data_IF_072619653675
#
_entry.id   IF_072619653675
#
_cell.length_a   1.000
_cell.length_b   1.000
_cell.length_c   1.000
_cell.angle_alpha   90.00
_cell.angle_beta   90.00
_cell.angle_gamma   90.00
#
_symmetry.space_group_name_H-M   'P 1'
#
loop_
_entity.id
_entity.type
_entity.pdbx_description
1 polymer ?
#
# COMPACT_ATOMS: atom_id res chain seq x y z
N UNK A 1 11.39 23.31 -48.78
CA UNK A 1 10.39 22.96 -48.24
C UNK A 1 9.97 21.37 -49.18
N UNK A 2 10.13 20.19 -48.40
CA UNK A 2 9.12 18.74 -48.69
C UNK A 2 8.07 18.87 -48.62
N UNK A 3 7.49 18.71 -50.02
CA UNK A 3 6.12 18.20 -49.91
C UNK A 3 5.81 16.89 -49.40
N UNK A 4 5.23 16.95 -48.03
CA UNK A 4 4.11 16.20 -47.39
C UNK A 4 2.99 15.83 -47.86
N UNK A 5 3.31 14.21 -48.45
CA UNK A 5 1.86 13.86 -49.26
C UNK A 5 0.55 14.31 -48.22
N UNK A 6 -0.44 14.40 -48.41
CA UNK A 6 -1.90 14.89 -47.31
C UNK A 6 -2.08 13.20 -47.42
N UNK A 7 -1.65 13.19 -45.95
CA UNK A 7 -2.60 11.83 -45.66
C UNK A 7 -3.45 11.72 -44.32
N UNK A 8 -4.63 11.06 -44.77
CA UNK A 8 -5.31 11.10 -43.74
C UNK A 8 -4.97 11.07 -42.69
N UNK A 9 -5.27 11.98 -41.39
CA UNK A 9 -5.05 12.12 -40.15
C UNK A 9 -5.46 10.68 -39.44
N UNK A 10 -6.73 10.93 -39.72
CA UNK A 10 -7.65 9.21 -38.69
C UNK A 10 -6.85 7.96 -39.41
N UNK A 11 -5.84 7.77 -40.69
CA UNK A 11 -5.41 6.11 -40.73
C UNK A 11 -3.57 6.91 -40.27
N UNK A 12 -3.06 8.03 -40.12
CA UNK A 12 -2.19 7.98 -39.61
C UNK A 12 -1.51 7.93 -38.16
N UNK A 13 -2.64 8.63 -37.35
CA UNK A 13 -2.85 8.57 -36.05
C UNK A 13 -2.25 7.11 -35.37
N UNK A 14 -3.21 6.41 -35.46
CA UNK A 14 -3.18 4.91 -35.07
C UNK A 14 -1.91 4.36 -35.68
N UNK A 15 -1.70 4.15 -36.55
CA UNK A 15 -0.23 3.84 -37.09
C UNK A 15 0.73 4.39 -36.40
N UNK A 16 0.75 5.54 -35.70
CA UNK A 16 2.04 6.20 -35.07
C UNK A 16 1.84 5.66 -33.66
N UNK A 17 0.66 4.80 -32.86
CA UNK A 17 0.77 4.49 -31.80
C UNK A 17 2.21 4.05 -30.86
N UNK A 18 2.70 3.14 -31.91
CA UNK A 18 4.11 2.95 -31.06
C UNK A 18 5.33 3.66 -31.16
N UNK A 19 4.93 5.33 -31.50
CA UNK A 19 5.50 6.47 -31.53
C UNK A 19 4.70 7.28 -30.28
N UNK A 20 4.77 6.64 -28.80
CA UNK A 20 3.95 7.10 -27.38
C UNK A 20 4.24 8.67 -27.27
N UNK A 21 5.25 8.36 -27.13
CA UNK A 21 6.21 9.47 -26.22
C UNK A 21 6.28 10.71 -27.48
N UNK A 22 6.01 10.93 -28.89
CA UNK A 22 5.57 11.87 -30.14
C UNK A 22 4.85 12.67 -29.90
N UNK A 23 3.89 11.15 -29.83
CA UNK A 23 2.16 11.73 -29.77
C UNK A 23 1.88 12.19 -28.53
N UNK A 24 2.32 12.04 -27.39
CA UNK A 24 2.15 12.37 -25.93
C UNK A 24 2.93 14.27 -26.09
N UNK A 25 3.85 14.10 -26.54
CA UNK A 25 4.95 15.94 -26.69
C UNK A 25 3.84 16.74 -28.13
N UNK A 26 3.07 16.32 -28.97
CA UNK A 26 2.32 16.82 -30.15
C UNK A 26 1.03 17.06 -28.85
N UNK A 27 0.26 16.29 -28.37
CA UNK A 27 -0.66 16.18 -27.47
C UNK A 27 -0.49 17.56 -26.58
N UNK A 28 0.94 17.50 -25.77
CA UNK A 28 1.18 18.50 -25.01
C UNK A 28 1.30 19.72 -25.71
N UNK A 29 2.12 20.27 -26.47
CA UNK A 29 2.18 21.19 -27.55
C UNK A 29 0.80 21.56 -27.83
N UNK A 30 0.20 21.11 -28.33
CA UNK A 30 -1.52 21.42 -28.70
C UNK A 30 -2.27 21.72 -27.70
N UNK A 31 -2.30 21.43 -26.54
CA UNK A 31 -3.08 21.43 -25.58
C UNK A 31 -2.70 22.82 -24.83
N UNK A 32 -1.73 23.34 -25.05
CA UNK A 32 -0.56 24.41 -24.55
C UNK A 32 -1.37 25.52 -25.32
N UNK A 33 -1.36 25.38 -26.46
CA UNK A 33 -1.86 26.46 -27.93
C UNK A 33 -3.36 26.49 -27.84
N UNK A 34 -4.02 25.55 -27.38
CA UNK A 34 -5.22 25.81 -27.64
C UNK A 34 -6.18 25.12 -26.18
N UNK A 35 -7.00 26.40 -25.74
CA UNK A 35 -7.15 25.81 -24.30
C UNK A 35 -8.49 25.05 -24.24
N UNK A 36 -9.17 25.13 -25.23
CA UNK A 36 -10.31 23.84 -25.52
C UNK A 36 -10.18 22.53 -25.57
N UNK A 37 -8.24 22.25 -26.22
CA UNK A 37 -8.26 20.54 -26.49
C UNK A 37 -8.00 20.69 -24.78
N UNK A 38 -6.82 21.35 -24.13
CA UNK A 38 -6.48 21.27 -22.42
C UNK A 38 -7.73 21.16 -21.71
N UNK A 39 -8.90 22.01 -21.74
CA UNK A 39 -9.78 21.29 -21.49
C UNK A 39 -10.52 19.87 -21.16
N UNK A 40 -10.62 19.55 -22.41
CA UNK A 40 -11.29 18.21 -23.33
C UNK A 40 -10.28 17.13 -22.24
N UNK A 41 -8.91 17.36 -22.44
CA UNK A 41 -8.08 16.31 -21.45
C UNK A 41 -7.77 16.35 -20.31
N UNK A 42 -8.47 17.26 -19.40
CA UNK A 42 -8.84 17.41 -18.08
C UNK A 42 -9.86 16.94 -17.96
N UNK A 43 -10.66 16.63 -18.51
CA UNK A 43 -12.31 16.22 -18.91
C UNK A 43 -11.96 14.60 -18.31
N UNK A 44 -11.44 14.46 -19.51
CA UNK A 44 -11.26 13.06 -19.88
C UNK A 44 -10.58 11.67 -18.61
N UNK A 45 -9.03 13.05 -18.62
CA UNK A 45 -8.34 12.29 -17.36
C UNK A 45 -8.77 12.27 -16.10
N UNK A 46 -9.69 13.20 -15.45
CA UNK A 46 -10.56 13.53 -14.64
C UNK A 46 -11.47 12.45 -14.31
N UNK A 47 -12.48 11.77 -15.29
CA UNK A 47 -13.44 10.72 -15.47
C UNK A 47 -12.41 9.27 -15.81
N UNK A 48 -10.97 9.46 -16.36
CA UNK A 48 -10.33 7.79 -15.91
C UNK A 48 -9.98 8.30 -14.73
N UNK A 49 -9.77 8.65 -13.68
CA UNK A 49 -9.49 9.01 -12.29
C UNK A 49 -10.75 8.67 -11.39
N UNK A 50 -12.10 8.92 -12.19
CA UNK A 50 -12.85 8.91 -11.20
C UNK A 50 -13.55 7.36 -11.01
N UNK A 51 -13.20 6.59 -12.43
CA UNK A 51 -13.10 5.09 -12.76
C UNK A 51 -12.50 4.55 -12.19
N UNK A 52 -11.36 4.96 -11.72
CA UNK A 52 -10.07 4.24 -10.81
C UNK A 52 -10.41 4.45 -9.09
N UNK A 53 -11.04 5.54 -9.07
CA UNK A 53 -11.48 5.83 -7.51
C UNK A 53 -12.73 4.67 -7.25
N UNK A 54 -13.68 4.52 -8.34
CA UNK A 54 -14.69 3.90 -7.71
C UNK A 54 -14.63 2.12 -7.76
N UNK A 55 -13.43 2.17 -8.47
CA UNK A 55 -12.59 0.90 -8.12
C UNK A 55 -11.96 0.47 -6.81
N UNK A 56 -11.63 1.74 -6.57
CA UNK A 56 -10.76 1.32 -5.27
C UNK A 56 -11.59 1.13 -4.00
N UNK A 57 -11.05 0.42 -2.98
CA UNK A 57 -11.68 0.32 -1.66
C UNK A 57 -10.55 0.91 -0.86
N UNK A 58 -11.44 1.83 -0.02
CA UNK A 58 -10.84 2.81 0.96
C UNK A 58 -11.24 2.33 2.60
N UNK A 59 -9.76 1.77 3.10
CA UNK A 59 -9.69 0.82 4.45
C UNK A 59 -9.84 1.92 5.58
N UNK A 60 -9.22 2.99 5.51
CA UNK A 60 -9.35 4.02 6.54
C UNK A 60 -9.79 3.86 7.30
N UNK A 61 -11.01 3.65 7.00
CA UNK A 61 -12.11 3.50 8.21
C UNK A 61 -12.18 2.76 9.37
N UNK A 62 -11.63 1.46 9.09
CA UNK A 62 -10.44 0.14 10.05
C UNK A 62 -10.02 0.64 10.80
N UNK A 63 -8.80 1.42 10.21
CA UNK A 63 -7.74 2.02 11.44
C UNK A 63 -8.48 2.76 12.34
N UNK A 64 -9.87 3.79 12.10
CA UNK A 64 -10.37 3.94 13.27
C UNK A 64 -11.27 3.64 14.27
N UNK A 65 -11.90 2.60 13.65
CA UNK A 65 -12.79 1.57 14.02
C UNK A 65 -11.69 0.84 15.26
N UNK A 66 -10.50 -0.14 14.88
CA UNK A 66 -10.11 -0.30 15.78
C UNK A 66 -9.20 0.18 16.87
N UNK A 67 -8.88 1.33 16.39
CA UNK A 67 -8.77 2.50 17.34
C UNK A 67 -9.75 3.06 18.83
N UNK A 68 -10.39 2.88 18.13
CA UNK A 68 -11.94 3.34 18.89
C UNK A 68 -12.13 2.15 19.76
N UNK A 69 -12.10 0.56 19.29
CA UNK A 69 -12.59 -0.77 19.95
C UNK A 69 -11.59 -0.93 20.88
N UNK A 70 -10.11 -0.39 20.73
CA UNK A 70 -9.22 -0.83 21.95
C UNK A 70 -9.20 0.60 23.10
N UNK A 71 -8.73 1.36 22.45
CA UNK A 71 -9.08 2.85 23.17
C UNK A 71 -9.77 3.74 23.94
N UNK A 72 -11.05 3.20 22.99
CA UNK A 72 -12.56 3.23 23.82
C UNK A 72 -13.54 2.76 24.70
N UNK A 73 -13.64 1.59 24.39
CA UNK A 73 -14.60 0.29 24.47
C UNK A 73 -14.13 0.53 26.09
N UNK A 74 -12.81 0.39 26.40
CA UNK A 74 -12.61 -0.06 28.15
C UNK A 74 -12.89 1.06 29.10
N UNK A 75 -13.36 2.23 28.59
CA UNK A 75 -12.88 3.52 29.36
C UNK A 75 -13.83 3.86 30.55
N UNK A 76 -13.22 3.43 31.78
CA UNK A 76 -14.09 3.16 33.00
C UNK A 76 -14.56 2.26 33.12
N UNK A 77 -13.81 0.81 32.53
CA UNK A 77 -13.98 -0.45 33.19
C UNK A 77 -13.08 -0.59 33.72
N UNK A 78 -13.07 -1.33 34.81
CA UNK A 78 -11.90 -2.13 36.07
C UNK A 78 -12.06 -3.39 35.59
N UNK A 79 -11.05 -3.72 35.97
CA UNK A 79 -10.78 -5.45 36.28
C UNK A 79 -11.23 -6.29 35.73
N UNK A 80 -11.98 -7.32 36.08
CA UNK A 80 -12.68 -8.29 35.39
C UNK A 80 -13.65 -8.14 34.15
N UNK A 81 -14.24 -7.04 34.11
CA UNK A 81 -15.05 -6.31 33.00
C UNK A 81 -14.07 -6.12 31.80
N UNK A 82 -12.95 -5.46 31.65
CA UNK A 82 -11.98 -4.81 30.89
C UNK A 82 -11.83 -6.07 30.26
N UNK A 83 -11.55 -7.48 31.19
CA UNK A 83 -10.78 -8.21 30.55
C UNK A 83 -11.58 -9.24 29.86
N UNK A 84 -13.14 -9.03 30.19
CA UNK A 84 -13.94 -9.88 29.34
C UNK A 84 -14.11 -8.90 28.33
N UNK A 85 -14.29 -7.59 27.78
CA UNK A 85 -14.36 -6.91 27.16
C UNK A 85 -13.08 -6.87 25.93
N UNK A 86 -12.02 -7.59 26.16
CA UNK A 86 -10.59 -7.52 25.68
C UNK A 86 -11.16 -8.82 24.81
N UNK A 87 -11.29 -9.37 24.87
CA UNK A 87 -11.78 -10.79 24.29
C UNK A 87 -12.18 -10.23 22.73
N UNK A 88 -13.43 -9.72 23.34
CA UNK A 88 -14.24 -9.39 21.68
C UNK A 88 -13.56 -8.29 21.15
N UNK A 89 -12.52 -7.69 21.25
CA UNK A 89 -11.66 -6.40 21.26
C UNK A 89 -10.60 -6.80 20.64
N UNK A 90 -10.36 -8.19 20.54
CA UNK A 90 -9.03 -8.81 19.72
C UNK A 90 -9.87 -9.68 18.66
N UNK A 91 -11.14 -10.31 18.90
CA UNK A 91 -11.51 -10.48 17.98
C UNK A 91 -11.91 -9.96 16.74
N UNK A 92 -12.40 -8.82 17.05
CA UNK A 92 -12.93 -7.88 16.13
C UNK A 92 -11.94 -7.09 15.63
N UNK A 93 -10.45 -7.03 16.41
CA UNK A 93 -9.29 -6.81 15.44
C UNK A 93 -8.99 -7.86 14.43
N UNK A 94 -8.90 -8.81 14.97
CA UNK A 94 -8.33 -9.89 14.27
C UNK A 94 -9.04 -10.48 13.02
N UNK A 95 -10.61 -9.92 12.68
CA UNK A 95 -11.63 -9.88 11.58
C UNK A 95 -11.53 -8.79 10.51
N UNK A 96 -11.08 -7.55 11.40
CA UNK A 96 -11.13 -6.56 10.90
C UNK A 96 -9.58 -6.24 9.86
N UNK A 97 -8.23 -7.22 10.45
CA UNK A 97 -7.48 -7.45 9.60
C UNK A 97 -7.21 -8.40 8.28
N UNK A 98 -7.87 -9.33 9.03
CA UNK A 98 -8.31 -10.32 7.83
C UNK A 98 -9.21 -10.19 6.51
N UNK A 99 -10.19 -8.97 6.83
CA UNK A 99 -10.71 -8.71 5.98
C UNK A 99 -10.36 -7.82 4.72
N UNK A 100 -9.16 -6.58 5.38
CA UNK A 100 -8.88 -6.18 4.77
C UNK A 100 -7.68 -7.01 4.07
N UNK A 101 -7.15 -7.96 4.18
CA UNK A 101 -6.13 -8.91 3.80
C UNK A 101 -6.41 -9.31 2.77
N UNK A 102 -8.16 -9.89 3.14
CA UNK A 102 -8.60 -10.76 1.68
C UNK A 102 -9.10 -10.06 0.80
N UNK A 103 -9.54 -8.32 0.77
CA UNK A 103 -10.14 -7.49 -0.27
C UNK A 103 -9.18 -7.19 -1.07
N UNK A 104 -8.10 -6.37 0.14
CA UNK A 104 -6.66 -6.02 -0.39
C UNK A 104 -5.81 -6.93 -1.54
N UNK A 105 -5.95 -8.30 -1.12
CA UNK A 105 -5.14 -9.09 -0.95
C UNK A 105 -5.74 -9.96 -2.23
N UNK A 106 -6.79 -9.38 -3.62
CA UNK A 106 -7.88 -9.93 -4.05
C UNK A 106 -6.61 -10.07 -5.14
N UNK A 107 -6.74 -10.90 -6.42
CA UNK A 107 -6.35 -11.10 -7.73
C UNK A 107 -6.88 -9.42 -8.45
N UNK A 108 -8.51 -9.12 -8.02
CA UNK A 108 -8.60 -8.06 -9.09
C UNK A 108 -8.25 -7.01 -8.57
N UNK A 109 -7.67 -7.02 -7.02
CA UNK A 109 -7.79 -5.21 -6.58
C UNK A 109 -6.48 -4.92 -7.11
N UNK A 110 -6.77 -3.58 -7.49
CA UNK A 110 -6.04 -2.17 -8.08
C UNK A 110 -4.60 -2.18 -7.19
N UNK A 111 -3.48 -1.24 -7.49
CA UNK A 111 -2.77 -0.85 -6.62
C UNK A 111 -3.05 -0.03 -5.63
N UNK A 112 -4.25 0.93 -6.05
CA UNK A 112 -5.01 1.67 -4.83
C UNK A 112 -5.53 1.34 -3.87
N UNK A 113 -5.85 0.45 -4.32
CA UNK A 113 -6.68 -0.75 -3.14
C UNK A 113 -5.65 -1.37 -2.13
N UNK A 114 -4.80 -2.04 -2.61
CA UNK A 114 -3.45 -2.73 -2.28
C UNK A 114 -2.70 -1.52 -1.08
N UNK A 115 -3.13 -0.47 -1.31
CA UNK A 115 -1.72 0.51 -0.84
C UNK A 115 -2.87 0.88 0.08
N UNK A 116 -4.34 1.21 0.52
CA UNK A 116 -4.98 1.84 1.02
C UNK A 116 -5.16 0.01 2.42
N UNK A 117 -4.77 -0.91 1.57
CA UNK A 117 -4.69 -2.23 2.82
C UNK A 117 -3.55 -1.69 3.57
N UNK A 118 -2.49 -1.78 3.12
CA UNK A 118 -1.03 -1.86 3.64
C UNK A 118 -0.81 -0.58 4.69
N UNK A 119 -1.33 0.73 3.79
CA UNK A 119 -1.67 1.88 5.09
C UNK A 119 -2.27 1.69 5.92
N UNK A 120 -3.36 1.21 6.02
CA UNK A 120 -4.52 0.61 7.42
C UNK A 120 -3.80 -0.42 8.22
N UNK A 121 -3.71 -1.36 7.60
CA UNK A 121 -2.82 -2.37 8.49
C UNK A 121 -1.35 -1.91 8.96
N UNK A 122 -0.98 -1.22 8.41
CA UNK A 122 0.67 -0.21 9.37
C UNK A 122 -0.20 0.87 10.71
N UNK A 123 -0.79 0.85 10.22
CA UNK A 123 -1.99 2.21 11.30
C UNK A 123 -2.37 0.98 12.36
N UNK A 124 -3.21 0.27 11.82
CA UNK A 124 -3.54 -0.97 13.17
C UNK A 124 -2.41 -1.43 13.82
N UNK A 125 -1.86 -1.59 13.55
CA UNK A 125 -0.05 -2.40 14.06
C UNK A 125 0.37 -1.69 14.82
N UNK A 126 0.21 0.10 14.28
CA UNK A 126 0.87 1.15 15.37
C UNK A 126 -0.15 1.08 16.22
N UNK A 127 -1.48 0.98 16.30
CA UNK A 127 -2.35 1.16 17.53
C UNK A 127 -1.78 -0.28 18.11
N UNK A 128 -2.11 -0.91 18.24
CA UNK A 128 -1.93 -2.11 19.02
C UNK A 128 -0.34 -1.99 19.78
N UNK A 129 0.64 -1.42 19.10
CA UNK A 129 2.34 -1.11 19.61
C UNK A 129 1.69 -0.44 20.68
N UNK A 130 1.07 1.24 20.66
CA UNK A 130 0.72 2.37 21.45
C UNK A 130 -0.45 2.64 22.96
N UNK A 131 -1.30 1.35 22.44
CA UNK A 131 -2.44 1.09 23.39
C UNK A 131 -1.75 0.84 24.71
N UNK A 132 -2.00 1.48 25.28
CA UNK A 132 -1.56 1.11 27.58
C UNK A 132 -2.54 0.73 28.17
N UNK A 133 -3.84 1.07 28.04
CA UNK A 133 -5.22 0.17 28.57
C UNK A 133 -5.27 -0.93 28.84
N UNK A 134 -5.39 -1.93 29.61
CA UNK A 134 -6.33 -3.21 29.60
C UNK A 134 -6.64 -3.95 28.73
N UNK A 135 -7.54 -3.41 28.09
CA UNK A 135 -7.55 -3.93 26.68
C UNK A 135 -6.36 -3.51 25.69
N UNK A 136 -5.81 -3.16 25.67
CA UNK A 136 -4.59 -3.13 24.71
C UNK A 136 -3.61 -3.23 24.96
N UNK A 137 -3.29 -3.60 26.18
CA UNK A 137 -2.40 -4.65 27.26
C UNK A 137 -2.62 -6.08 26.53
N UNK A 138 -4.12 -6.21 26.51
CA UNK A 138 -4.50 -7.83 26.40
C UNK A 138 -4.27 -8.20 25.13
N UNK A 139 -4.83 -7.31 23.88
CA UNK A 139 -4.71 -7.41 22.56
C UNK A 139 -3.43 -7.31 21.65
N UNK A 140 -2.40 -6.26 22.63
CA UNK A 140 -0.78 -6.46 22.53
C UNK A 140 -0.45 -7.77 22.81
N UNK A 141 -0.41 -8.26 23.83
CA UNK A 141 -0.22 -9.72 24.13
C UNK A 141 -1.11 -10.96 23.52
N UNK A 142 -1.85 -10.63 22.52
CA UNK A 142 -2.37 -11.36 21.84
C UNK A 142 -1.48 -11.68 20.26
N UNK A 143 -1.50 -10.49 19.97
CA UNK A 143 -0.06 -10.22 18.80
C UNK A 143 1.10 -10.53 19.38
N UNK A 144 1.67 -11.42 20.40
CA UNK A 144 2.61 -11.65 20.57
C UNK A 144 2.78 -12.94 19.93
N UNK A 145 1.72 -13.65 19.78
CA UNK A 145 2.02 -14.86 19.05
C UNK A 145 1.19 -15.26 17.72
N UNK A 146 0.18 -14.20 17.71
CA UNK A 146 -0.66 -14.08 16.54
C UNK A 146 -0.31 -13.47 15.16
N UNK A 147 -0.07 -13.94 14.11
CA UNK A 147 0.39 -13.35 12.85
C UNK A 147 -0.27 -12.85 11.67
N UNK A 148 -1.39 -12.34 12.35
CA UNK A 148 -2.54 -12.44 11.62
C UNK A 148 -2.41 -10.74 10.19
N UNK A 149 -1.67 -9.70 11.05
CA UNK A 149 -1.27 -8.62 10.80
C UNK A 149 -0.49 -8.95 9.51
N UNK A 150 0.60 -9.68 10.13
CA UNK A 150 1.86 -10.09 9.13
C UNK A 150 1.62 -10.50 7.93
N UNK A 151 0.63 -11.42 8.34
CA UNK A 151 -0.29 -12.33 6.87
C UNK A 151 -0.92 -11.78 6.02
N UNK A 152 -1.81 -11.02 7.00
CA UNK A 152 -2.82 -9.69 5.35
C UNK A 152 -1.75 -9.44 5.13
N UNK A 153 -0.45 -8.33 5.33
CA UNK A 153 0.47 -7.60 4.69
C UNK A 153 1.07 -8.62 3.65
N UNK A 154 1.44 -9.75 3.91
CA UNK A 154 2.13 -10.88 3.25
C UNK A 154 1.18 -11.04 1.82
N UNK A 155 -0.11 -11.45 1.94
CA UNK A 155 -1.41 -11.70 1.11
C UNK A 155 -1.60 -10.55 0.16
N UNK A 156 -1.24 -9.33 0.60
CA UNK A 156 -1.04 -7.88 -0.13
C UNK A 156 0.05 -8.04 -1.14
N UNK A 157 0.80 -8.05 -0.52
CA UNK A 157 2.63 -8.14 -1.21
C UNK A 157 2.74 -9.25 -2.27
N UNK A 158 2.51 -10.12 -2.19
CA UNK A 158 2.46 -11.27 -2.93
C UNK A 158 2.01 -11.20 -4.16
N UNK A 159 1.01 -10.37 -4.02
CA UNK A 159 -0.35 -9.55 -5.85
C UNK A 159 0.36 -8.65 -6.19
N UNK A 160 1.19 -7.98 -5.28
CA UNK A 160 2.20 -6.53 -6.11
C UNK A 160 3.38 -6.82 -6.99
N UNK A 161 3.06 -6.72 -7.66
CA UNK A 161 4.69 -6.67 -8.63
C UNK A 161 5.75 -6.00 -7.84
N UNK A 162 6.81 -6.30 -8.82
CA UNK A 162 8.18 -5.59 -8.32
C UNK A 162 8.17 -4.18 -8.05
N UNK A 163 7.53 -3.02 -9.26
CA UNK A 163 7.24 -2.24 -9.38
C UNK A 163 6.21 -1.98 -8.96
N UNK A 164 5.08 -2.06 -8.46
CA UNK A 164 4.28 -2.18 -7.92
C UNK A 164 4.94 -1.51 -6.15
N UNK A 165 5.93 -2.74 -5.78
CA UNK A 165 6.10 -2.51 -4.47
C UNK A 165 7.35 -1.45 -4.08
N UNK A 166 8.12 -1.53 -5.54
CA UNK A 166 9.02 0.19 -5.33
C UNK A 166 8.26 1.47 -5.52
N UNK A 167 6.67 1.17 -6.20
CA UNK A 167 5.96 2.28 -5.91
C UNK A 167 5.75 2.65 -4.63
N UNK A 168 5.02 1.82 -3.86
CA UNK A 168 4.87 1.64 -2.46
C UNK A 168 5.89 2.21 -1.55
N UNK A 169 6.87 1.89 -1.82
CA UNK A 169 8.00 2.44 -1.02
C UNK A 169 8.32 3.68 -1.33
N UNK A 170 8.15 4.25 -2.30
CA UNK A 170 7.95 5.59 -2.68
C UNK A 170 7.17 6.74 -2.69
N UNK A 171 6.16 6.00 -1.87
CA UNK A 171 4.55 6.83 -1.33
C UNK A 171 4.86 7.71 -0.03
N UNK A 172 5.26 9.15 -0.34
CA UNK A 172 5.24 9.76 0.34
C UNK A 172 4.50 10.77 0.97
N UNK A 173 4.59 11.24 2.72
CA UNK A 173 3.15 11.87 2.81
C UNK A 173 4.08 12.71 3.44
N UNK A 174 3.51 13.86 4.23
CA UNK A 174 3.80 14.89 5.21
C UNK A 174 4.66 13.96 6.42
N UNK A 175 4.84 13.04 6.76
CA UNK A 175 5.13 11.85 8.07
C UNK A 175 6.15 10.94 7.54
N UNK A 176 6.75 11.35 6.12
CA UNK A 176 7.56 10.44 5.39
C UNK A 176 7.55 9.45 4.26
N UNK A 177 8.32 8.32 3.68
CA UNK A 177 7.56 7.58 2.88
C UNK A 177 7.21 6.04 3.64
N UNK A 178 6.47 5.70 2.85
CA UNK A 178 5.86 4.24 3.54
C UNK A 178 6.90 3.49 4.13
N UNK A 179 7.72 3.17 3.49
CA UNK A 179 8.97 2.33 3.94
C UNK A 179 9.32 3.22 5.32
N UNK A 180 9.77 4.45 5.97
CA UNK A 180 10.15 4.73 6.83
C UNK A 180 8.99 4.50 7.80
N UNK A 181 7.95 4.22 7.65
CA UNK A 181 6.76 4.12 8.62
C UNK A 181 6.75 2.73 8.55
N UNK A 182 7.45 1.70 7.99
CA UNK A 182 7.26 0.36 8.24
C UNK A 182 8.12 -0.09 9.41
N UNK A 183 9.64 0.61 8.76
CA UNK A 183 10.79 0.49 9.84
C UNK A 183 10.56 1.10 11.44
N UNK A 184 9.80 2.04 11.45
CA UNK A 184 9.24 3.01 12.62
C UNK A 184 8.95 1.75 13.10
N UNK A 185 7.51 0.97 12.40
CA UNK A 185 6.78 0.57 13.41
C UNK A 185 7.48 -1.03 13.69
N UNK A 186 8.39 -1.60 12.81
CA UNK A 186 9.22 -2.80 13.40
C UNK A 186 10.09 -2.34 14.45
N UNK A 187 10.60 -1.11 14.47
CA UNK A 187 11.21 -0.87 15.91
C UNK A 187 10.14 -0.68 17.19
N UNK A 188 9.28 0.10 16.94
CA UNK A 188 7.90 0.03 17.84
C UNK A 188 7.77 -1.46 18.32
N UNK A 189 7.34 -2.17 17.35
CA UNK A 189 7.18 -3.61 17.98
C UNK A 189 8.08 -4.67 18.64
N UNK A 190 9.24 -4.71 18.27
CA UNK A 190 10.13 -4.92 18.73
C UNK A 190 10.39 -4.29 20.62
N UNK A 191 9.62 -3.13 20.86
CA UNK A 191 9.95 -2.60 21.88
C UNK A 191 8.90 -3.38 23.35
N UNK A 192 8.04 -4.32 22.64
CA UNK A 192 7.23 -5.46 23.18
C UNK A 192 7.24 -6.54 23.00
N UNK A 193 7.89 -7.22 22.01
CA UNK A 193 8.15 -8.48 21.54
C UNK A 193 6.89 -9.02 20.89
N UNK A 194 6.42 -8.26 20.20
CA UNK A 194 5.31 -8.54 19.34
C UNK A 194 5.64 -8.20 17.46
N UNK A 195 4.99 -8.68 16.56
CA UNK A 195 4.99 -8.63 15.18
C UNK A 195 6.40 -9.19 14.83
N UNK A 196 6.56 -10.43 14.96
CA UNK A 196 7.61 -11.15 15.30
C UNK A 196 8.07 -11.10 13.43
N UNK A 197 7.23 -10.89 12.49
CA UNK A 197 7.21 -11.33 10.89
C UNK A 197 7.45 -10.28 9.94
N UNK A 198 7.18 -9.08 10.60
CA UNK A 198 7.48 -7.93 10.50
C UNK A 198 8.32 -7.17 9.42
N UNK A 199 10.11 -7.86 9.73
CA UNK A 199 11.05 -8.08 9.20
C UNK A 199 10.70 -8.39 7.92
N UNK A 200 10.36 -9.92 8.08
CA UNK A 200 10.05 -10.41 6.45
C UNK A 200 8.99 -9.83 5.58
N UNK A 201 8.27 -8.69 5.96
CA UNK A 201 6.84 -8.14 5.22
C UNK A 201 7.90 -6.70 4.61
N UNK A 202 8.51 -6.27 5.69
CA UNK A 202 9.72 -5.13 4.54
C UNK A 202 10.55 -5.93 3.87
N UNK A 203 11.33 -6.93 4.08
CA UNK A 203 12.19 -7.50 3.14
C UNK A 203 11.03 -7.91 1.54
N UNK A 204 10.47 -8.09 1.60
CA UNK A 204 9.57 -8.62 0.39
C UNK A 204 8.70 -7.25 -0.30
N UNK A 205 8.59 -6.40 0.35
CA UNK A 205 8.37 -5.06 0.31
C UNK A 205 9.59 -4.18 -0.12
N UNK A 206 11.09 -4.02 0.19
CA UNK A 206 12.05 -4.01 -0.59
C UNK A 206 12.40 -4.54 -1.81
N UNK A 207 11.90 -5.76 -2.43
CA UNK A 207 12.47 -6.97 -3.53
C UNK A 207 13.47 -7.41 -3.23
N UNK A 208 13.95 -7.66 -1.73
CA UNK A 208 15.01 -8.41 -1.38
C UNK A 208 15.29 -9.67 -1.84
N UNK A 209 14.34 -10.18 -1.83
CA UNK A 209 13.95 -11.99 -1.59
C UNK A 209 14.00 -12.24 -3.22
N UNK A 210 13.93 -11.46 -4.34
CA UNK A 210 13.87 -11.69 -5.81
C UNK A 210 15.07 -11.38 -6.60
N UNK A 211 16.05 -11.14 -5.97
CA UNK A 211 17.55 -10.65 -6.85
C UNK A 211 18.82 -11.62 -5.70
N UNK A 212 18.90 -12.33 -5.65
CA UNK A 212 20.11 -13.36 -5.58
C UNK A 212 20.55 -13.53 -6.95
N UNK A 213 21.55 -12.91 -7.78
CA UNK A 213 22.41 -13.16 -8.59
C UNK A 213 23.45 -12.02 -9.59
N UNK A 214 24.18 -12.04 -9.16
CA UNK A 214 25.40 -11.07 -10.09
C UNK A 214 26.71 -10.61 -9.31
N UNK A 215 27.82 -11.03 -9.17
CA UNK A 215 28.65 -11.75 -9.53
C UNK A 215 29.75 -12.51 -8.51
N UNK A 216 29.82 -13.52 -8.79
CA UNK A 216 31.27 -14.17 -8.47
C UNK A 216 32.33 -14.00 -8.93
N UNK A 217 33.17 -12.77 -8.94
CA UNK A 217 34.76 -12.90 -9.66
C UNK A 217 35.32 -13.86 -8.80
N UNK A 218 35.37 -14.76 -8.43
CA UNK A 218 36.59 -15.50 -8.18
C UNK A 218 37.64 -15.46 -9.47
N UNK A 219 39.15 -14.63 -8.83
CA UNK A 219 40.41 -14.99 -9.95
C UNK A 219 41.46 -14.96 -8.43
N UNK A 220 41.30 -16.41 -7.91
CA UNK A 220 42.67 -16.77 -7.70
C UNK A 220 43.63 -17.03 -8.40
N UNK A 221 44.77 -16.33 -7.54
CA UNK A 221 46.25 -16.26 -8.24
C UNK A 221 47.02 -16.67 -9.30
N UNK A 222 47.64 -16.78 -10.01
CA UNK A 222 49.39 -17.69 -10.48
C UNK A 222 50.46 -16.03 -10.93
N UNK A 223 51.16 -15.90 -10.30
CA UNK A 223 52.97 -15.83 -10.16
C UNK A 223 53.07 -15.55 -9.59
#
# INVERSE_FOLDING_TARGET
MQHVPAHDLSTCIPNLAGRGQLLQDYMLSIAKMYPHVAETLRVEYEALLQQERRRTIDFNHHSKSVWHAINSTGRGMKGSKAFEASFGVCHNVCDTIEEIGEQAGAEWASFQTRRSGLETLRKIGKTICLSEDVIGHEVRKEFGSNTDLEDAMFAILERMTPEEREQMCSVVDEKGSFIQKMEELQKLSKSYCILEELPDVISLLKNKDEGGDEDVQDNGDNA
#
